data_IF_128468043262
#
_entry.id   IF_128468043262
#
_cell.length_a   1.000
_cell.length_b   1.000
_cell.length_c   1.000
_cell.angle_alpha   90.00
_cell.angle_beta   90.00
_cell.angle_gamma   90.00
#
_symmetry.space_group_name_H-M   'P 1'
#
loop_
_entity.id
_entity.type
_entity.pdbx_description
1 polymer ?
#
# COMPACT_ATOMS: atom_id res chain seq x y z
N UNK A 1 40.19 62.90 42.44
CA UNK A 1 38.97 62.18 43.17
C UNK A 1 38.83 61.17 41.80
N UNK A 2 39.52 60.39 41.70
CA UNK A 2 39.01 59.06 40.39
C UNK A 2 37.84 57.96 40.98
N UNK A 3 36.64 58.48 40.00
CA UNK A 3 35.21 57.30 39.94
C UNK A 3 35.20 56.55 38.88
N UNK A 4 35.83 55.38 38.56
CA UNK A 4 36.04 54.40 37.73
C UNK A 4 34.10 54.03 37.23
N UNK A 5 33.62 54.09 35.95
CA UNK A 5 32.71 54.03 35.94
C UNK A 5 32.49 52.73 35.18
N UNK A 6 31.63 51.49 35.85
CA UNK A 6 31.28 50.47 35.39
C UNK A 6 30.27 50.29 34.38
N UNK A 7 31.41 49.85 33.33
CA UNK A 7 30.31 49.00 32.03
C UNK A 7 29.91 48.11 32.33
N UNK A 8 28.40 48.24 32.53
CA UNK A 8 27.17 46.74 32.22
C UNK A 8 26.99 46.87 31.07
N UNK A 9 28.02 45.81 30.09
CA UNK A 9 27.34 45.18 28.91
C UNK A 9 26.46 43.89 29.68
N UNK A 10 25.19 43.70 28.72
CA UNK A 10 24.72 42.45 27.99
C UNK A 10 23.52 42.26 27.66
N UNK A 11 23.43 42.03 26.25
CA UNK A 11 22.51 41.19 25.72
C UNK A 11 20.54 41.40 25.61
N UNK A 12 20.09 42.10 24.94
CA UNK A 12 18.87 42.16 24.50
C UNK A 12 18.54 40.80 23.29
N UNK A 13 18.29 40.00 24.62
CA UNK A 13 17.50 38.81 24.06
C UNK A 13 16.25 38.70 23.37
N UNK A 14 16.31 39.42 22.22
CA UNK A 14 15.27 39.03 21.43
C UNK A 14 14.59 37.96 21.46
N UNK A 15 13.24 37.97 22.30
CA UNK A 15 12.05 36.99 22.33
C UNK A 15 11.94 36.51 20.79
N UNK A 16 12.26 35.70 19.98
CA UNK A 16 12.06 34.88 19.10
C UNK A 16 11.06 34.20 19.10
N UNK A 17 9.32 34.53 18.95
CA UNK A 17 8.62 33.59 19.53
C UNK A 17 8.92 32.42 18.03
N UNK A 18 8.61 30.94 18.41
CA UNK A 18 9.04 30.08 17.46
C UNK A 18 7.50 29.89 17.45
N UNK A 19 6.85 30.34 16.27
CA UNK A 19 5.57 29.72 16.38
C UNK A 19 5.90 28.15 15.36
N UNK A 20 5.46 27.36 16.39
CA UNK A 20 5.87 25.98 15.91
C UNK A 20 4.16 26.04 15.24
N UNK A 21 3.82 26.05 14.26
CA UNK A 21 2.32 25.92 13.00
C UNK A 21 2.92 24.58 13.04
N UNK A 22 2.05 24.03 14.07
CA UNK A 22 1.71 22.42 14.06
C UNK A 22 1.06 22.04 12.70
N UNK A 23 2.05 21.57 12.22
CA UNK A 23 1.90 20.90 10.30
C UNK A 23 0.81 19.85 10.86
N UNK A 24 -0.39 20.39 10.83
CA UNK A 24 -1.42 19.54 10.95
C UNK A 24 -1.32 18.21 9.19
N UNK A 25 -1.39 17.40 9.63
CA UNK A 25 -0.83 15.93 8.78
C UNK A 25 -1.35 16.85 7.65
N UNK A 26 -0.79 16.91 6.22
CA UNK A 26 -1.77 17.52 4.96
C UNK A 26 -2.35 15.80 4.33
N UNK A 27 -3.51 16.46 4.27
CA UNK A 27 -4.77 15.48 3.89
C UNK A 27 -4.00 15.18 2.19
N UNK A 28 -4.24 13.67 1.80
CA UNK A 28 -3.76 13.39 0.55
C UNK A 28 -5.15 13.71 -0.39
N UNK A 29 -4.43 14.39 -1.37
CA UNK A 29 -5.11 14.85 -2.50
C UNK A 29 -5.95 13.15 -3.04
N UNK A 30 -7.15 13.14 -2.98
CA UNK A 30 -8.03 11.60 -3.38
C UNK A 30 -7.79 11.66 -5.17
N UNK A 31 -7.52 12.75 -5.72
CA UNK A 31 -7.21 12.70 -7.22
C UNK A 31 -6.32 11.52 -7.85
N UNK A 32 -7.00 10.22 -7.97
CA UNK A 32 -6.33 9.11 -9.28
C UNK A 32 -5.42 9.80 -9.92
N UNK A 33 -4.43 10.05 -9.73
CA UNK A 33 -2.85 10.06 -11.20
C UNK A 33 -2.69 9.27 -11.54
N UNK A 34 -3.53 7.66 -11.89
CA UNK A 34 -3.57 6.46 -12.74
C UNK A 34 -2.45 5.92 -12.04
N UNK A 35 -2.29 4.46 -12.33
CA UNK A 35 -1.87 3.85 -12.08
C UNK A 35 -0.96 2.60 -13.19
N UNK A 36 -1.41 3.28 -14.63
CA UNK A 36 -0.52 2.96 -15.91
C UNK A 36 0.40 2.53 -15.88
N UNK A 37 1.44 3.19 -15.51
CA UNK A 37 2.85 2.75 -15.59
C UNK A 37 3.34 1.45 -14.59
N UNK A 38 2.24 1.37 -13.48
CA UNK A 38 2.70 -0.19 -13.11
C UNK A 38 1.83 -1.00 -13.81
N UNK A 39 0.47 -1.16 -13.67
CA UNK A 39 -0.86 -1.89 -14.13
C UNK A 39 -1.32 -0.83 -15.16
N UNK A 40 -0.78 -1.63 -16.56
CA UNK A 40 -1.55 -0.69 -18.11
C UNK A 40 -3.18 -0.79 -17.97
N UNK A 41 -3.77 0.51 -18.38
CA UNK A 41 -5.02 0.53 -18.39
C UNK A 41 -5.77 0.33 -19.38
N UNK A 42 -5.46 -0.54 -20.12
CA UNK A 42 -5.98 -1.25 -21.71
C UNK A 42 -7.06 -1.83 -21.02
N UNK A 43 -8.43 -2.26 -21.66
CA UNK A 43 -9.39 -3.07 -21.31
C UNK A 43 -8.82 -4.51 -21.84
N UNK A 44 -8.04 -4.72 -22.48
CA UNK A 44 -7.68 -5.97 -23.48
C UNK A 44 -6.95 -6.93 -22.71
N UNK A 45 -6.29 -5.97 -21.89
CA UNK A 45 -4.86 -6.42 -20.95
C UNK A 45 -5.42 -7.32 -20.06
N UNK A 46 -4.61 -8.57 -19.51
CA UNK A 46 -5.21 -9.35 -18.40
C UNK A 46 -3.90 -9.68 -18.02
N UNK A 47 -3.68 -10.76 -16.94
CA UNK A 47 -2.79 -11.17 -15.99
C UNK A 47 -3.21 -12.38 -15.86
N UNK A 48 -3.02 -13.98 -15.70
CA UNK A 48 -3.14 -14.52 -15.54
C UNK A 48 -2.30 -15.41 -14.29
N UNK A 49 -3.30 -15.72 -13.50
CA UNK A 49 -2.59 -15.86 -11.78
C UNK A 49 -2.87 -17.12 -11.74
N UNK A 50 -2.10 -17.88 -10.60
CA UNK A 50 -2.17 -19.18 -9.55
C UNK A 50 -2.23 -18.76 -8.11
N UNK A 51 -3.35 -19.09 -7.76
CA UNK A 51 -3.59 -19.22 -6.12
C UNK A 51 -2.78 -20.10 -5.30
N UNK A 52 -2.42 -20.00 -4.17
CA UNK A 52 -1.67 -21.06 -2.96
C UNK A 52 -2.81 -22.15 -3.36
N UNK A 53 -4.03 -22.17 -3.75
CA UNK A 53 -4.79 -22.66 -3.51
C UNK A 53 -5.24 -23.63 -5.11
N UNK A 54 -3.98 -23.97 -6.00
CA UNK A 54 -4.18 -23.91 -7.13
C UNK A 54 -4.97 -23.08 -7.96
N UNK A 55 -6.07 -22.16 -7.28
CA UNK A 55 -6.96 -21.75 -8.01
C UNK A 55 -6.07 -20.71 -9.22
N UNK A 56 -6.84 -20.82 -10.10
CA UNK A 56 -6.34 -20.17 -11.54
C UNK A 56 -7.69 -18.71 -12.02
N UNK A 57 -7.13 -17.42 -11.85
CA UNK A 57 -7.64 -16.61 -12.32
C UNK A 57 -6.86 -15.27 -13.07
N UNK A 58 -8.25 -14.83 -13.31
CA UNK A 58 -7.77 -13.87 -14.60
C UNK A 58 -7.94 -12.32 -13.88
N UNK A 59 -6.76 -11.47 -13.93
CA UNK A 59 -7.17 -10.17 -13.55
C UNK A 59 -6.86 -9.18 -14.75
N UNK A 60 -7.93 -8.35 -15.01
CA UNK A 60 -8.48 -7.14 -16.32
C UNK A 60 -8.92 -5.87 -15.79
N UNK A 61 -8.29 -5.23 -16.31
CA UNK A 61 -9.42 -3.50 -15.83
C UNK A 61 -10.72 -3.62 -16.60
N UNK A 62 -11.15 -3.29 -16.53
CA UNK A 62 -12.45 -2.90 -16.45
C UNK A 62 -13.23 -1.90 -17.07
N UNK A 63 -12.34 -0.80 -17.56
CA UNK A 63 -12.72 0.67 -18.27
C UNK A 63 -13.21 1.36 -17.33
N UNK A 64 -13.59 1.31 -16.19
CA UNK A 64 -14.10 1.99 -14.81
C UNK A 64 -13.03 2.48 -14.10
N UNK A 65 -13.57 3.48 -13.61
CA UNK A 65 -13.25 4.12 -12.08
C UNK A 65 -14.28 4.01 -11.16
N UNK A 66 -13.88 3.63 -9.66
CA UNK A 66 -14.51 4.25 -8.26
C UNK A 66 -14.42 5.13 -7.63
N UNK A 67 -15.62 5.54 -6.64
CA UNK A 67 -14.87 6.06 -5.84
C UNK A 67 -15.33 5.34 -4.56
N UNK A 68 -14.16 5.24 -3.44
CA UNK A 68 -14.45 4.60 -2.28
C UNK A 68 -13.87 5.53 -1.29
N UNK A 69 -14.62 5.51 0.06
CA UNK A 69 -14.37 6.52 1.20
C UNK A 69 -13.58 8.12 0.62
N UNK A 70 -14.22 9.04 -0.33
CA UNK A 70 -13.66 9.73 -1.20
C UNK A 70 -12.49 9.73 -2.31
N UNK A 71 -11.82 8.96 -2.35
CA UNK A 71 -10.66 8.43 -2.63
C UNK A 71 -11.19 8.09 -4.60
N UNK A 72 -10.47 8.07 -5.37
CA UNK A 72 -10.74 7.96 -6.76
C UNK A 72 -9.97 6.22 -7.30
N UNK A 73 -10.48 5.42 -7.84
CA UNK A 73 -9.58 4.04 -7.94
C UNK A 73 -10.08 3.58 -9.43
N UNK A 74 -9.01 3.05 -9.93
CA UNK A 74 -9.18 2.13 -11.05
C UNK A 74 -9.85 0.78 -10.78
N UNK A 75 -10.93 0.46 -10.99
CA UNK A 75 -11.70 -0.70 -10.92
C UNK A 75 -11.02 -1.81 -11.46
N UNK A 76 -10.72 -3.20 -11.06
CA UNK A 76 -10.03 -4.24 -11.52
C UNK A 76 -10.96 -5.35 -10.99
N UNK A 77 -11.30 -6.33 -11.93
CA UNK A 77 -11.98 -7.87 -11.32
C UNK A 77 -10.58 -8.85 -11.97
N UNK A 78 -10.67 -9.56 -10.48
CA UNK A 78 -10.20 -11.07 -10.54
C UNK A 78 -11.20 -12.12 -11.24
N UNK A 79 -11.28 -12.85 -12.12
CA UNK A 79 -12.36 -14.10 -12.72
C UNK A 79 -11.49 -15.21 -12.19
N UNK A 80 -12.00 -15.90 -11.27
CA UNK A 80 -11.77 -17.57 -11.61
C UNK A 80 -12.24 -18.60 -12.43
N UNK A 81 -11.15 -18.77 -13.66
CA UNK A 81 -11.52 -19.23 -14.61
C UNK A 81 -12.06 -20.52 -14.92
N UNK A 82 -12.35 -20.94 -13.78
CA UNK A 82 -13.36 -22.50 -13.72
C UNK A 82 -14.42 -22.20 -13.02
N UNK A 83 -15.20 -21.44 -12.05
CA UNK A 83 -16.33 -20.90 -11.31
C UNK A 83 -17.14 -20.00 -12.23
N UNK A 84 -15.77 -19.08 -12.51
CA UNK A 84 -16.47 -17.63 -13.12
C UNK A 84 -16.36 -16.24 -11.44
N UNK A 85 -16.40 -16.91 -10.82
CA UNK A 85 -16.76 -15.66 -9.26
C UNK A 85 -15.65 -14.71 -9.67
N UNK A 86 -15.99 -13.53 -9.25
CA UNK A 86 -15.60 -12.25 -9.66
C UNK A 86 -15.18 -11.96 -8.22
N UNK A 87 -13.94 -11.25 -7.93
CA UNK A 87 -13.88 -10.26 -7.07
C UNK A 87 -13.14 -8.89 -6.95
N UNK A 88 -13.71 -8.27 -6.87
CA UNK A 88 -12.98 -6.61 -7.10
C UNK A 88 -12.19 -6.41 -6.47
N UNK A 89 -10.99 -5.44 -7.59
CA UNK A 89 -10.00 -4.72 -6.92
C UNK A 89 -9.98 -3.10 -7.22
N UNK A 90 -9.74 -2.43 -6.34
CA UNK A 90 -9.12 -1.35 -6.51
C UNK A 90 -8.01 -0.74 -6.43
N UNK A 91 -7.31 -0.16 -7.73
CA UNK A 91 -5.97 1.02 -7.10
C UNK A 91 -5.93 2.28 -7.62
N UNK A 92 -4.97 2.66 -7.20
CA UNK A 92 -4.92 4.49 -7.20
C UNK A 92 -3.46 4.82 -6.86
N UNK A 93 -3.29 5.68 -7.76
CA UNK A 93 -1.92 6.67 -7.71
C UNK A 93 -2.29 7.92 -7.10
N UNK A 94 -1.84 8.13 -5.69
CA UNK A 94 -1.97 9.16 -4.96
C UNK A 94 -0.65 10.09 -4.31
N UNK A 95 -0.17 10.88 -4.41
CA UNK A 95 0.70 12.10 -4.68
C UNK A 95 2.02 11.35 -5.03
N UNK A 96 2.13 10.30 -6.38
CA UNK A 96 2.95 9.87 -6.48
C UNK A 96 3.00 8.09 -5.94
N UNK A 97 2.66 7.86 -4.83
CA UNK A 97 2.45 6.62 -4.27
C UNK A 97 1.23 5.89 -4.74
N UNK A 98 1.68 4.05 -5.01
CA UNK A 98 0.34 3.27 -5.41
C UNK A 98 -0.40 2.56 -4.32
N UNK A 99 -1.21 2.84 -4.11
CA UNK A 99 -2.38 2.15 -3.13
C UNK A 99 -3.81 1.24 -3.80
N UNK A 100 -3.56 0.02 -2.79
CA UNK A 100 -4.91 -0.55 -3.45
C UNK A 100 -5.71 -1.21 -2.18
N UNK A 101 -6.66 -1.14 -2.24
CA UNK A 101 -7.58 -1.55 -1.09
C UNK A 101 -7.66 -3.00 -0.69
N UNK A 102 -7.47 -3.44 0.16
CA UNK A 102 -7.64 -4.64 1.30
C UNK A 102 -9.31 -4.94 2.04
N UNK A 103 -9.82 -6.07 0.95
CA UNK A 103 -11.07 -6.38 1.62
C UNK A 103 -10.89 -7.32 2.90
N UNK A 104 -11.77 -7.01 3.95
CA UNK A 104 -11.44 -7.37 5.56
C UNK A 104 -12.78 -8.32 5.45
N UNK A 105 -14.24 -8.07 5.34
CA UNK A 105 -14.90 -8.94 5.21
C UNK A 105 -15.40 -9.68 3.93
N UNK A 106 -16.05 -10.68 4.01
CA UNK A 106 -15.94 -11.92 3.06
C UNK A 106 -17.64 -10.77 2.18
N UNK A 107 -18.48 -10.17 2.81
CA UNK A 107 -18.88 -9.69 1.61
C UNK A 107 -18.52 -8.77 0.95
N UNK A 108 -17.57 -7.70 1.31
CA UNK A 108 -16.69 -6.85 0.29
C UNK A 108 -16.89 -5.37 0.48
N UNK A 109 -17.73 -5.74 1.87
CA UNK A 109 -18.11 -4.11 1.50
C UNK A 109 -17.18 -3.16 2.64
N UNK A 110 -16.03 -3.26 3.13
CA UNK A 110 -15.05 -2.79 4.14
C UNK A 110 -13.90 -3.08 3.34
N UNK A 111 -13.05 -2.00 3.38
CA UNK A 111 -11.47 -2.49 2.73
C UNK A 111 -11.08 -1.40 3.92
N UNK A 112 -9.47 -1.55 3.26
CA UNK A 112 -8.27 -0.88 4.07
C UNK A 112 -7.51 -0.73 3.04
N UNK A 113 -7.17 1.33 2.66
CA UNK A 113 -6.52 1.37 2.30
C UNK A 113 -5.10 1.32 2.71
N UNK A 114 -4.18 0.33 1.30
CA UNK A 114 -2.58 0.40 1.76
C UNK A 114 -2.08 1.02 0.64
N UNK A 115 -0.95 1.53 0.88
CA UNK A 115 0.03 1.94 0.11
C UNK A 115 1.36 0.75 0.01
N UNK A 116 0.95 0.41 -1.06
CA UNK A 116 2.09 -0.86 -1.47
C UNK A 116 3.17 -0.59 -2.21
N UNK A 117 3.72 0.28 -3.05
CA UNK A 117 4.49 0.77 -3.40
C UNK A 117 4.54 2.28 -3.77
N UNK A 118 5.94 3.07 -2.95
CA UNK A 118 6.30 4.16 -3.72
C UNK A 118 6.47 5.01 -5.02
N UNK A 119 6.06 5.81 -5.19
CA UNK A 119 6.53 6.42 -6.90
C UNK A 119 7.66 6.32 -7.68
N UNK A 120 9.11 6.32 -6.38
CA UNK A 120 10.52 6.32 -6.84
C UNK A 120 10.83 5.34 -5.81
N UNK A 121 10.59 3.94 -5.97
CA UNK A 121 11.10 3.29 -5.19
C UNK A 121 13.00 2.86 -5.06
N UNK A 122 12.88 2.93 -3.92
CA UNK A 122 14.48 2.66 -3.75
C UNK A 122 14.91 1.93 -2.65
N UNK A 123 15.54 1.02 -2.66
CA UNK A 123 16.39 -0.01 -1.57
C UNK A 123 16.47 0.96 -0.40
N UNK A 124 15.51 -0.05 1.01
CA UNK A 124 15.67 0.96 2.13
C UNK A 124 14.82 2.11 1.79
N UNK A 125 13.84 2.45 0.99
CA UNK A 125 12.83 2.99 1.55
C UNK A 125 11.96 2.69 2.36
N UNK A 126 11.56 3.45 3.17
CA UNK A 126 9.83 3.26 4.31
C UNK A 126 9.15 3.75 4.22
N UNK A 127 7.88 3.01 4.94
CA UNK A 127 6.90 4.22 5.42
C UNK A 127 5.93 3.37 6.11
N UNK A 128 4.82 4.37 6.82
CA UNK A 128 3.72 3.43 7.72
C UNK A 128 2.38 3.87 7.17
N UNK A 129 1.61 3.18 7.41
CA UNK A 129 0.43 3.21 7.44
C UNK A 129 -0.21 3.01 9.02
N UNK A 130 -1.35 4.02 9.22
CA UNK A 130 -2.31 3.43 9.83
C UNK A 130 -3.77 3.59 9.60
N UNK A 131 -4.58 2.46 9.77
CA UNK A 131 -6.39 2.53 9.77
C UNK A 131 -7.20 2.57 11.43
N UNK A 132 -8.18 2.64 11.00
CA UNK A 132 -8.70 2.38 12.10
C UNK A 132 -9.98 1.37 11.59
N UNK A 133 -10.35 0.81 11.88
CA UNK A 133 -10.97 -0.04 10.80
C UNK A 133 -12.33 -0.50 12.13
N UNK A 134 -13.19 -0.55 11.43
CA UNK A 134 -14.91 -0.83 12.33
C UNK A 134 -15.07 -2.42 11.20
N UNK A 135 -15.43 -3.52 12.34
CA UNK A 135 -15.94 -4.54 11.86
C UNK A 135 -16.57 -5.70 12.94
N UNK A 136 -17.74 -6.01 12.80
CA UNK A 136 -18.73 -6.63 13.34
C UNK A 136 -18.95 -5.54 14.63
N UNK A 137 -19.19 -4.81 14.62
CA UNK A 137 -19.19 -3.61 15.90
C UNK A 137 -17.87 -3.23 16.71
N UNK A 138 -17.18 -4.09 16.18
CA UNK A 138 -15.88 -3.46 17.06
C UNK A 138 -14.25 -2.44 16.52
N UNK A 139 -14.02 -2.00 17.24
CA UNK A 139 -13.32 -0.89 16.26
C UNK A 139 -12.01 -1.71 16.81
N UNK A 140 -10.58 -1.91 15.65
CA UNK A 140 -9.66 -2.25 15.55
C UNK A 140 -8.81 -1.26 15.04
N UNK A 141 -7.45 -0.86 15.47
CA UNK A 141 -6.31 0.20 14.76
C UNK A 141 -5.27 -1.04 13.81
N UNK A 142 -5.08 -0.64 12.81
CA UNK A 142 -4.03 -1.66 11.95
C UNK A 142 -2.96 -0.92 11.62
N UNK A 143 -1.72 -0.41 11.61
CA UNK A 143 -0.61 -0.66 11.21
C UNK A 143 0.03 -1.43 10.32
N UNK A 144 0.58 -0.84 8.66
CA UNK A 144 1.68 -1.49 8.24
C UNK A 144 2.99 -0.68 8.10
N UNK A 145 4.16 -1.72 8.73
CA UNK A 145 5.37 -0.99 8.10
C UNK A 145 6.07 -1.65 6.95
N UNK A 146 6.18 -0.65 6.23
CA UNK A 146 6.39 -1.04 4.80
C UNK A 146 7.85 -0.76 4.42
N UNK A 147 8.64 -1.43 3.57
CA UNK A 147 10.41 -1.46 2.82
C UNK A 147 10.12 -1.99 1.63
N UNK A 148 10.85 -1.31 0.97
CA UNK A 148 11.86 -1.76 -0.27
C UNK A 148 13.02 -2.50 -0.09
N UNK A 149 13.28 -3.91 -0.10
CA UNK A 149 13.64 -5.15 0.13
C UNK A 149 14.63 -5.15 -0.97
N UNK A 150 13.58 -4.73 -2.59
CA UNK A 150 14.84 -5.28 -3.48
C UNK A 150 14.52 -4.00 -4.84
N UNK A 151 14.96 -3.85 -6.12
CA UNK A 151 14.67 -3.81 -6.91
C UNK A 151 15.38 -4.00 -8.30
N UNK A 152 15.81 -5.32 -7.86
CA UNK A 152 16.60 -5.95 -8.95
C UNK A 152 16.21 -7.26 -8.92
N UNK A 153 15.08 -7.79 -8.43
CA UNK A 153 14.72 -9.27 -8.83
C UNK A 153 14.55 -9.81 -9.76
N UNK A 154 14.49 -11.18 -10.17
CA UNK A 154 14.15 -11.91 -11.69
C UNK A 154 13.00 -12.34 -11.60
N UNK A 155 12.35 -12.90 -12.37
CA UNK A 155 11.43 -13.90 -12.23
C UNK A 155 10.89 -14.29 -13.71
N UNK A 156 10.88 -15.42 -13.41
CA UNK A 156 10.25 -16.19 -15.38
C UNK A 156 8.63 -16.34 -15.08
N UNK A 157 8.29 -15.93 -16.25
CA UNK A 157 6.90 -15.51 -16.31
C UNK A 157 6.34 -16.03 -17.78
N UNK A 158 5.79 -17.45 -18.08
CA UNK A 158 5.54 -18.18 -19.38
C UNK A 158 6.73 -18.08 -20.29
N UNK A 159 7.87 -18.68 -20.02
CA UNK A 159 9.25 -18.74 -20.32
C UNK A 159 10.18 -16.99 -20.87
N UNK A 160 9.46 -16.36 -20.29
CA UNK A 160 10.23 -14.85 -20.18
C UNK A 160 10.43 -14.57 -19.17
N UNK A 161 11.83 -14.10 -19.32
CA UNK A 161 12.64 -13.82 -17.79
C UNK A 161 12.51 -12.22 -17.77
N UNK A 162 11.24 -11.80 -16.62
CA UNK A 162 11.13 -10.40 -16.27
C UNK A 162 12.37 -9.76 -15.36
N UNK A 163 12.98 -8.92 -15.73
CA UNK A 163 14.06 -8.09 -14.45
C UNK A 163 13.74 -6.90 -13.81
N UNK A 164 14.24 -6.17 -13.21
CA UNK A 164 14.12 -5.35 -12.44
C UNK A 164 12.37 -5.70 -11.75
N UNK A 165 12.68 -6.44 -11.04
CA UNK A 165 11.47 -6.65 -10.08
C UNK A 165 11.74 -6.09 -8.67
N UNK A 166 10.86 -4.89 -7.98
CA UNK A 166 10.57 -4.38 -7.18
C UNK A 166 9.77 -4.83 -5.69
N UNK A 167 10.53 -5.45 -4.98
CA UNK A 167 10.05 -6.16 -3.77
C UNK A 167 9.95 -5.17 -2.80
N UNK A 168 8.40 -5.27 -2.28
CA UNK A 168 8.21 -4.20 -0.92
C UNK A 168 7.46 -5.38 0.31
N UNK A 169 8.39 -5.35 1.32
CA UNK A 169 8.05 -6.66 2.33
C UNK A 169 7.02 -5.30 3.62
N UNK A 170 6.22 -5.78 3.79
CA UNK A 170 5.20 -5.30 4.59
C UNK A 170 4.82 -5.71 5.81
N UNK A 171 5.20 -5.46 7.13
CA UNK A 171 5.15 -6.01 8.39
C UNK A 171 3.65 -5.51 8.82
N UNK A 172 2.97 -6.25 8.85
CA UNK A 172 1.36 -5.86 9.80
C UNK A 172 0.96 -6.11 11.30
N UNK A 173 0.74 -4.95 11.52
CA UNK A 173 0.64 -4.80 13.02
C UNK A 173 -0.93 -4.36 13.58
N UNK A 174 -1.69 -5.04 14.48
CA UNK A 174 -2.74 -4.83 14.88
C UNK A 174 -3.21 -4.66 16.64
N UNK A 175 -4.02 -3.29 17.20
CA UNK A 175 -4.30 -3.75 18.24
C UNK A 175 -5.91 -3.02 18.72
N UNK A 176 -6.20 -3.49 19.54
CA UNK A 176 -7.57 -3.09 19.64
C UNK A 176 -8.00 -2.34 20.70
N UNK A 177 -7.33 -1.75 21.58
CA UNK A 177 -7.28 -0.18 22.59
C UNK A 177 -6.18 0.59 21.63
N UNK A 178 -6.73 2.14 21.76
CA UNK A 178 -5.87 2.78 21.17
C UNK A 178 -4.62 3.37 22.12
N UNK A 179 -4.83 2.63 23.30
CA UNK A 179 -3.25 2.93 24.13
C UNK A 179 -2.63 1.63 24.11
N UNK A 180 -3.45 0.53 23.63
CA UNK A 180 -2.31 -0.44 23.60
C UNK A 180 -1.15 -0.66 22.54
N UNK A 181 0.15 -1.38 23.25
CA UNK A 181 0.87 -1.35 22.36
C UNK A 181 0.46 -2.37 20.91
N UNK A 182 1.19 -1.87 19.67
CA UNK A 182 1.37 -3.12 18.91
C UNK A 182 1.71 -4.03 18.66
N UNK A 183 0.95 -5.28 18.09
CA UNK A 183 1.30 -6.07 18.18
C UNK A 183 1.62 -6.49 17.12
N UNK A 184 2.31 -7.38 16.28
CA UNK A 184 2.96 -7.93 15.32
C UNK A 184 2.34 -9.07 14.57
N UNK A 185 1.31 -8.73 13.81
CA UNK A 185 0.45 -9.75 13.52
C UNK A 185 0.44 -10.31 11.98
N UNK A 186 1.68 -10.35 11.44
CA UNK A 186 1.83 -10.70 9.76
C UNK A 186 2.65 -10.03 9.14
N UNK A 187 2.94 -10.49 7.75
CA UNK A 187 3.35 -10.02 7.02
C UNK A 187 3.04 -9.81 5.40
N UNK A 188 3.03 -9.34 4.51
CA UNK A 188 2.75 -8.93 3.08
C UNK A 188 4.34 -8.64 2.07
N UNK A 189 4.41 -9.91 1.28
CA UNK A 189 5.50 -9.15 0.76
C UNK A 189 4.78 -9.19 -0.72
N UNK A 190 4.99 -8.36 -1.69
CA UNK A 190 4.53 -7.92 -3.15
C UNK A 190 5.72 -7.55 -4.18
N UNK A 191 5.67 -8.56 -5.11
CA UNK A 191 6.48 -8.12 -6.33
C UNK A 191 5.86 -7.63 -7.62
N UNK A 192 6.85 -6.72 -7.56
CA UNK A 192 6.05 -5.72 -9.08
C UNK A 192 7.23 -5.43 -9.92
N UNK A 193 6.52 -5.07 -11.41
CA UNK A 193 7.46 -4.73 -12.67
C UNK A 193 6.86 -3.98 -13.02
N UNK A 194 7.32 -2.75 -13.21
CA UNK A 194 6.88 -1.62 -13.78
C UNK A 194 6.52 -1.94 -15.54
N UNK A 195 5.34 -1.25 -15.91
CA UNK A 195 4.71 -1.94 -16.80
C UNK A 195 3.97 -3.76 -17.33
N UNK A 196 4.53 -4.03 -16.12
CA UNK A 196 4.10 -5.65 -16.21
C UNK A 196 3.08 -6.05 -14.92
N UNK A 197 2.81 -5.09 -13.58
CA UNK A 197 1.96 -5.08 -13.11
C UNK A 197 2.38 -5.56 -11.94
N UNK A 198 1.52 -6.87 -10.82
CA UNK A 198 2.11 -7.32 -10.28
C UNK A 198 2.32 -8.89 -10.64
N UNK A 199 3.68 -9.54 -9.50
CA UNK A 199 4.36 -10.55 -10.33
C UNK A 199 4.23 -11.72 -9.21
N UNK A 200 3.62 -11.43 -8.02
CA UNK A 200 3.58 -11.94 -6.80
C UNK A 200 3.03 -11.16 -5.43
N UNK A 201 1.93 -11.66 -4.69
CA UNK A 201 1.32 -11.22 -3.69
C UNK A 201 1.03 -12.27 -2.84
N UNK A 202 1.86 -12.33 -1.43
CA UNK A 202 2.12 -13.77 -0.36
C UNK A 202 1.67 -12.80 0.79
N UNK A 203 0.86 -13.19 0.94
CA UNK A 203 0.26 -12.63 2.39
C UNK A 203 -0.10 -13.88 3.69
N UNK A 204 0.96 -13.40 4.50
CA UNK A 204 0.85 -14.06 6.11
C UNK A 204 0.19 -13.30 7.17
N UNK A 205 -1.17 -13.48 7.53
CA UNK A 205 -1.95 -12.58 8.57
C UNK A 205 -2.67 -13.45 10.02
N UNK A 206 -2.35 -13.54 10.75
CA UNK A 206 -2.60 -13.92 11.81
C UNK A 206 -2.66 -13.26 13.19
N UNK A 207 -3.95 -12.69 13.24
CA UNK A 207 -4.48 -12.06 14.35
C UNK A 207 -5.38 -12.53 15.45
N UNK A 208 -4.84 -13.28 16.42
CA UNK A 208 -5.46 -14.18 17.41
C UNK A 208 -6.97 -13.80 17.52
N UNK A 209 -8.05 -14.98 17.45
CA UNK A 209 -9.31 -14.85 17.28
C UNK A 209 -10.33 -14.02 16.68
N UNK A 210 -9.56 -13.53 15.27
CA UNK A 210 -10.10 -12.63 14.57
C UNK A 210 -10.06 -12.85 13.09
N UNK A 211 -8.39 -13.03 12.69
CA UNK A 211 -8.23 -13.94 11.45
C UNK A 211 -6.95 -14.54 11.42
N UNK A 212 -7.29 -15.73 10.96
CA UNK A 212 -5.88 -16.55 10.25
C UNK A 212 -5.90 -16.60 8.93
N UNK A 213 -5.33 -16.37 7.99
CA UNK A 213 -5.15 -16.11 6.47
C UNK A 213 -3.38 -16.07 6.06
N UNK A 214 -3.41 -16.82 5.12
CA UNK A 214 -2.03 -17.02 4.42
C UNK A 214 -2.68 -17.44 2.79
N UNK A 215 -2.13 -17.08 2.35
CA UNK A 215 -2.42 -17.05 0.78
C UNK A 215 -1.52 -16.76 -0.08
N UNK A 216 -0.98 -16.61 -1.45
CA UNK A 216 -0.10 -16.38 -2.40
C UNK A 216 -0.61 -16.35 -3.47
N UNK A 217 -0.65 -15.81 -4.27
CA UNK A 217 -0.67 -15.36 -5.99
C UNK A 217 0.50 -15.04 -6.84
N UNK A 218 0.51 -15.90 -8.09
CA UNK A 218 2.12 -15.85 -8.96
C UNK A 218 1.60 -15.37 -10.19
N UNK A 219 2.19 -14.80 -10.75
CA UNK A 219 1.81 -14.02 -12.40
C UNK A 219 2.47 -15.83 -13.07
N UNK A 220 1.44 -16.35 -13.46
CA UNK A 220 1.79 -17.33 -14.81
C UNK A 220 1.83 -17.26 -16.00
N UNK A 221 1.02 -16.42 -16.58
CA UNK A 221 0.80 -15.57 -18.06
C UNK A 221 0.51 -14.15 -18.03
N UNK A 222 0.61 -13.38 -19.32
CA UNK A 222 0.35 -12.36 -19.20
C UNK A 222 -0.18 -11.96 -20.77
N UNK A 223 -1.27 -10.99 -21.25
CA UNK A 223 -1.42 -10.16 -22.22
C UNK A 223 -1.27 -8.55 -22.05
N UNK A 224 -0.81 -8.19 -22.95
CA UNK A 224 -0.48 -6.53 -22.70
C UNK A 224 -0.80 -6.00 -24.60
N UNK A 225 -1.26 -4.95 -24.60
CA UNK A 225 -1.53 -4.18 -25.77
C UNK A 225 -0.58 -3.07 -25.24
N UNK A 226 0.30 -2.76 -25.78
CA UNK A 226 0.93 -1.50 -26.79
C UNK A 226 0.02 -0.31 -26.35
#
# INVERSE_FOLDING_TARGET
>A
MNKIIKLSSLLLTGLGIVLFSSCEPKEIDPTNQGIGELLPLNTNNWWLYEASDSTIFRRYYTGRDTVIDNFNYNYFEQVNTVSGTIVKEFYGKFEGNYYTLIKIDDAGNTFVKAQVLNGDPKVGDTWENTATIQYSGLNFYAKTACEITSTSETATVNGTTLDNIIVSKTKLYAKFNPLDNWVECGTMIMKFKRGKGIIAEDYDFQVPGFVDKSYGNHLIDYHLVE
#
